data_IF_758110949103
#
_entry.id   IF_758110949103
#
_cell.length_a   1.000
_cell.length_b   1.000
_cell.length_c   1.000
_cell.angle_alpha   90.00
_cell.angle_beta   90.00
_cell.angle_gamma   90.00
#
_symmetry.space_group_name_H-M   'P 1'
#
loop_
_entity.id
_entity.type
_entity.pdbx_description
1 polymer ?
#
# COMPACT_ATOMS: atom_id res chain seq x y z
N UNK A 1 14.11 -5.80 -5.37
CA UNK A 1 13.38 -6.65 -6.05
C UNK A 1 13.92 -7.76 -6.87
N UNK A 2 13.48 -8.57 -6.76
CA UNK A 2 13.72 -9.70 -7.60
C UNK A 2 14.41 -9.83 -8.68
N UNK A 3 15.49 -10.20 -9.40
CA UNK A 3 16.22 -9.46 -10.55
C UNK A 3 15.53 -10.89 -11.83
N UNK A 4 14.93 -11.97 -11.10
CA UNK A 4 14.35 -12.86 -12.11
C UNK A 4 12.58 -12.97 -12.12
N UNK A 5 12.07 -11.06 -11.75
CA UNK A 5 10.73 -11.16 -11.93
C UNK A 5 10.36 -10.87 -13.18
N UNK A 6 10.72 -10.76 -14.34
CA UNK A 6 10.33 -10.34 -15.44
C UNK A 6 10.24 -11.63 -15.96
N UNK A 7 11.42 -12.16 -15.76
CA UNK A 7 11.34 -13.66 -16.47
C UNK A 7 10.04 -14.44 -15.96
N UNK A 8 9.81 -14.61 -14.52
CA UNK A 8 9.13 -14.97 -13.73
C UNK A 8 7.25 -14.93 -14.25
N UNK A 9 7.20 -13.60 -15.01
CA UNK A 9 5.89 -13.10 -15.21
C UNK A 9 6.13 -13.49 -16.59
N UNK A 10 6.66 -13.67 -17.16
CA UNK A 10 6.03 -13.86 -18.59
C UNK A 10 6.54 -15.94 -19.11
N UNK A 11 6.72 -16.24 -17.79
CA UNK A 11 6.75 -17.93 -17.31
C UNK A 11 5.30 -17.76 -17.13
N UNK A 12 4.85 -17.01 -16.34
CA UNK A 12 3.45 -17.15 -15.78
C UNK A 12 2.54 -16.94 -16.52
N UNK A 13 2.82 -16.02 -17.57
CA UNK A 13 2.12 -15.61 -18.73
C UNK A 13 1.55 -16.38 -20.14
N UNK A 14 2.80 -17.43 -20.41
CA UNK A 14 3.37 -18.22 -20.62
C UNK A 14 1.75 -20.17 -20.56
N UNK A 15 1.81 -19.85 -19.47
CA UNK A 15 1.18 -20.58 -18.78
C UNK A 15 -0.66 -20.34 -18.96
N UNK A 16 -0.96 -18.94 -19.29
CA UNK A 16 -2.38 -18.71 -19.64
C UNK A 16 -2.81 -17.72 -18.45
N UNK A 17 -2.11 -17.32 -17.44
CA UNK A 17 -2.45 -16.78 -15.79
C UNK A 17 -2.52 -15.24 -16.33
N UNK A 18 -3.40 -14.36 -15.59
CA UNK A 18 -3.35 -12.94 -15.67
C UNK A 18 -2.29 -13.21 -14.30
N UNK A 19 -1.47 -11.79 -14.02
CA UNK A 19 -0.71 -11.73 -13.69
C UNK A 19 -0.65 -10.33 -12.75
N UNK A 20 -0.80 -10.67 -11.27
CA UNK A 20 -0.69 -9.72 -10.31
C UNK A 20 0.44 -9.62 -9.44
N UNK A 21 0.93 -8.22 -9.15
CA UNK A 21 2.56 -8.06 -8.49
C UNK A 21 1.50 -6.88 -7.26
N UNK A 22 2.45 -7.53 -5.98
CA UNK A 22 2.29 -7.17 -4.68
C UNK A 22 3.75 -6.77 -4.47
N UNK A 23 3.78 -5.14 -4.29
CA UNK A 23 5.27 -4.50 -4.10
C UNK A 23 5.07 -3.34 -3.03
N UNK A 24 6.08 -3.39 -2.12
CA UNK A 24 6.51 -2.71 -1.23
C UNK A 24 6.87 -0.97 -1.94
N UNK A 25 7.20 -0.84 -2.91
CA UNK A 25 6.84 0.55 -3.54
C UNK A 25 8.57 0.85 -2.92
N UNK A 26 9.51 -0.27 -3.31
CA UNK A 26 10.92 0.15 -3.20
C UNK A 26 11.68 0.67 -4.00
N UNK A 27 11.55 -0.06 -5.23
CA UNK A 27 12.30 0.25 -6.58
C UNK A 27 11.73 0.41 -7.73
N UNK A 28 11.29 1.77 -7.97
CA UNK A 28 10.62 2.49 -8.87
C UNK A 28 11.01 2.18 -10.14
N UNK A 29 12.55 2.18 -10.53
CA UNK A 29 12.51 2.13 -12.36
C UNK A 29 12.13 0.51 -12.44
N UNK A 30 12.43 -0.38 -11.92
CA UNK A 30 12.26 -1.87 -11.79
C UNK A 30 10.83 -2.24 -11.82
N UNK A 31 9.72 -1.36 -11.30
CA UNK A 31 8.66 -1.55 -11.19
C UNK A 31 7.91 -0.94 -12.41
N UNK A 32 8.27 -0.08 -12.95
CA UNK A 32 8.25 0.86 -14.35
C UNK A 32 8.70 -0.25 -15.12
N UNK A 33 9.65 -0.96 -15.17
CA UNK A 33 9.84 -1.81 -16.10
C UNK A 33 8.79 -3.53 -16.24
N UNK A 34 8.32 -3.60 -15.46
CA UNK A 34 7.45 -4.60 -15.22
C UNK A 34 5.86 -4.29 -15.19
N UNK A 35 5.14 -2.96 -15.34
CA UNK A 35 4.34 -2.32 -15.06
C UNK A 35 3.84 -2.91 -16.35
N UNK A 36 4.22 -2.38 -17.30
CA UNK A 36 3.20 -3.05 -18.96
C UNK A 36 2.72 -4.32 -19.09
N UNK A 37 3.64 -5.71 -17.81
CA UNK A 37 3.41 -6.57 -17.93
C UNK A 37 2.72 -7.34 -16.87
N UNK A 38 1.65 -6.70 -16.72
CA UNK A 38 0.73 -6.68 -15.14
C UNK A 38 -0.30 -6.67 -15.67
N UNK A 39 -1.60 -7.51 -15.07
CA UNK A 39 -2.83 -6.85 -15.42
C UNK A 39 -3.36 -6.63 -14.30
N UNK A 40 -2.65 -6.28 -12.63
CA UNK A 40 -3.07 -6.18 -11.68
C UNK A 40 -1.68 -5.81 -11.03
N UNK A 41 -1.65 -4.63 -10.08
CA UNK A 41 -0.95 -4.36 -8.57
C UNK A 41 -1.65 -3.56 -7.70
N UNK A 42 -1.01 -4.56 -6.44
CA UNK A 42 -1.25 -3.75 -5.01
C UNK A 42 -0.36 -3.50 -4.72
N UNK A 43 -0.20 -2.17 -4.45
CA UNK A 43 1.05 -1.30 -3.65
C UNK A 43 0.60 -1.30 -2.34
N UNK A 44 1.76 -1.27 -1.40
CA UNK A 44 2.05 -0.88 -0.49
C UNK A 44 2.08 0.64 0.15
N UNK A 45 1.32 1.62 0.78
CA UNK A 45 1.70 2.70 1.11
C UNK A 45 1.19 2.29 3.36
N UNK A 46 2.73 3.31 3.62
CA UNK A 46 3.08 2.97 4.78
C UNK A 46 2.49 4.06 5.82
N UNK A 47 2.76 5.24 5.32
CA UNK A 47 2.15 6.59 6.14
C UNK A 47 2.27 7.69 4.70
N UNK A 48 2.44 8.59 5.29
CA UNK A 48 2.93 9.70 4.53
C UNK A 48 4.21 10.10 4.32
N UNK A 49 4.39 10.64 2.88
CA UNK A 49 5.65 10.06 2.63
C UNK A 49 6.80 10.74 3.00
N UNK A 50 6.67 12.38 4.13
CA UNK A 50 7.37 12.44 4.84
C UNK A 50 7.53 11.84 6.33
N UNK A 51 6.97 10.67 6.51
CA UNK A 51 6.64 9.94 7.98
C UNK A 51 7.22 8.67 7.21
N UNK A 52 7.65 8.25 5.91
CA UNK A 52 7.60 6.49 5.88
C UNK A 52 8.96 6.39 5.94
N UNK A 53 9.96 7.11 6.52
CA UNK A 53 11.47 6.78 7.53
C UNK A 53 11.18 6.07 8.81
N UNK A 54 10.13 6.51 9.40
CA UNK A 54 9.71 6.26 10.85
C UNK A 54 9.15 4.65 10.89
N UNK A 55 8.86 4.42 9.87
CA UNK A 55 7.54 3.44 9.73
C UNK A 55 8.90 2.06 9.08
N UNK A 56 9.62 2.27 8.15
CA UNK A 56 10.27 0.84 7.37
C UNK A 56 11.63 1.03 7.80
N UNK A 57 11.80 2.26 8.77
CA UNK A 57 13.56 2.13 9.81
C UNK A 57 14.65 2.08 8.00
N UNK A 58 13.81 2.89 7.34
CA UNK A 58 15.20 3.12 5.88
C UNK A 58 15.36 4.63 5.88
N UNK A 59 16.43 5.23 6.03
CA UNK A 59 16.12 6.42 5.30
C UNK A 59 15.87 7.21 4.04
N UNK A 60 14.78 8.18 4.10
CA UNK A 60 14.11 8.84 2.24
C UNK A 60 13.53 7.56 1.56
N UNK A 61 12.97 6.76 2.22
CA UNK A 61 12.05 5.40 1.69
C UNK A 61 10.93 5.89 1.43
N UNK A 62 10.54 7.27 2.14
CA UNK A 62 9.11 7.63 1.14
C UNK A 62 9.15 8.26 0.18
N UNK A 63 10.56 8.50 -0.69
CA UNK A 63 11.00 8.69 -1.51
C UNK A 63 10.72 7.77 -3.00
N UNK A 64 11.33 6.68 -2.69
CA UNK A 64 10.93 5.42 -3.68
C UNK A 64 9.41 5.08 -4.03
N UNK A 65 8.93 5.41 -2.51
CA UNK A 65 7.52 4.92 -2.33
C UNK A 65 6.99 5.88 -3.57
N UNK A 66 6.74 7.47 -2.89
CA UNK A 66 6.22 8.37 -3.88
C UNK A 66 6.30 8.28 -5.33
N UNK A 67 7.46 7.47 -5.67
CA UNK A 67 7.61 7.81 -6.98
C UNK A 67 7.19 6.28 -8.01
N UNK A 68 7.16 5.27 -6.98
CA UNK A 68 6.45 3.92 -7.68
C UNK A 68 4.55 4.18 -7.52
N UNK A 69 4.40 4.96 -6.74
CA UNK A 69 2.96 5.59 -6.82
C UNK A 69 2.70 6.06 -8.03
N UNK A 70 3.16 7.22 -8.07
CA UNK A 70 2.95 8.14 -9.48
C UNK A 70 3.40 7.03 -10.54
N UNK A 71 4.40 6.24 -10.77
CA UNK A 71 4.23 5.12 -11.77
C UNK A 71 3.08 4.35 -12.04
N UNK A 72 2.47 3.60 -10.92
CA UNK A 72 1.27 2.93 -11.33
C UNK A 72 -0.01 3.64 -11.26
N UNK A 73 -0.04 5.38 -11.34
CA UNK A 73 -0.87 6.08 -11.34
C UNK A 73 -0.91 6.44 -12.53
N UNK A 74 0.43 6.52 -13.29
CA UNK A 74 0.77 6.83 -15.08
C UNK A 74 0.08 5.73 -16.20
N UNK A 75 0.35 4.21 -15.31
CA UNK A 75 0.56 3.42 -15.99
C UNK A 75 -0.61 2.65 -16.69
N UNK A 76 -1.91 3.16 -16.02
CA UNK A 76 -2.96 2.64 -16.46
C UNK A 76 -3.69 1.06 -16.00
N UNK A 77 -2.65 0.34 -15.32
CA UNK A 77 -2.88 -1.13 -15.00
C UNK A 77 -3.72 -0.74 -13.85
N UNK A 78 -4.41 -1.71 -13.59
CA UNK A 78 -5.83 -1.89 -12.50
C UNK A 78 -5.00 -2.11 -11.37
N UNK A 79 -5.30 -1.16 -10.07
CA UNK A 79 -4.46 -1.31 -8.82
C UNK A 79 -5.35 -1.06 -7.64
N UNK A 80 -4.56 -1.47 -6.57
CA UNK A 80 -5.19 -1.33 -5.33
C UNK A 80 -3.96 -1.05 -4.40
N UNK A 81 -4.04 0.64 -4.02
CA UNK A 81 -3.47 1.22 -2.73
C UNK A 81 -3.87 0.86 -1.31
N UNK A 82 -3.07 0.14 -0.44
CA UNK A 82 -2.96 -0.58 0.35
C UNK A 82 -2.20 0.01 1.91
N UNK A 83 -2.84 0.47 2.85
CA UNK A 83 -2.01 0.60 3.91
C UNK A 83 -2.60 -0.05 5.39
N UNK A 84 -1.25 -0.55 5.80
CA UNK A 84 -1.44 -1.27 7.25
C UNK A 84 -1.37 -0.50 8.41
N UNK A 85 -2.98 -0.38 9.00
CA UNK A 85 -3.00 0.62 9.78
C UNK A 85 -2.39 -0.42 11.24
N UNK A 86 -2.27 0.55 12.67
CA UNK A 86 -1.87 0.33 13.68
C UNK A 86 -1.90 1.88 14.27
N UNK A 87 -2.20 1.52 15.38
CA UNK A 87 -2.93 3.22 16.05
C UNK A 87 -1.18 3.88 16.29
N UNK A 88 -0.61 2.82 17.07
CA UNK A 88 0.90 3.43 17.57
C UNK A 88 1.93 4.14 16.53
N UNK A 89 1.25 3.40 15.16
CA UNK A 89 2.44 3.55 14.04
C UNK A 89 1.63 4.34 13.20
N UNK A 90 0.53 4.55 12.94
CA UNK A 90 -0.41 5.28 12.36
C UNK A 90 -1.34 5.90 12.87
N UNK A 91 -1.26 7.21 13.99
CA UNK A 91 -2.50 7.64 14.30
C UNK A 91 -3.93 7.80 13.24
N UNK A 92 -4.98 7.82 14.19
CA UNK A 92 -5.79 7.92 12.83
C UNK A 92 -5.88 9.84 12.29
N UNK A 93 -5.20 10.74 12.90
CA UNK A 93 -5.06 11.94 11.92
C UNK A 93 -3.66 11.61 10.91
N UNK A 94 -2.91 10.94 11.30
CA UNK A 94 -1.81 10.17 10.12
C UNK A 94 -2.71 9.60 9.04
N UNK A 95 -3.59 8.97 9.39
CA UNK A 95 -4.38 8.08 8.40
C UNK A 95 -5.15 8.70 7.57
N UNK A 96 -6.03 9.89 8.34
CA UNK A 96 -6.79 10.53 7.49
C UNK A 96 -6.20 12.08 6.86
N UNK A 97 -4.93 12.31 6.96
CA UNK A 97 -3.97 13.12 6.26
C UNK A 97 -3.55 11.91 4.91
N UNK A 98 -2.97 10.95 5.27
CA UNK A 98 -2.67 9.72 3.89
C UNK A 98 -3.66 10.17 3.26
N UNK A 99 -4.77 9.63 3.39
CA UNK A 99 -6.14 9.56 2.89
C UNK A 99 -6.38 10.57 1.76
N UNK A 100 -6.28 11.62 2.20
CA UNK A 100 -6.42 13.20 1.61
C UNK A 100 -5.43 13.12 0.61
N UNK A 101 -4.09 12.88 0.92
CA UNK A 101 -3.00 13.03 -0.20
C UNK A 101 -3.21 12.24 -1.31
N UNK A 102 -3.70 10.96 -0.90
CA UNK A 102 -3.54 10.07 -1.97
C UNK A 102 -4.75 10.29 -2.96
N UNK A 103 -6.08 10.40 -2.40
CA UNK A 103 -7.27 10.87 -3.30
C UNK A 103 -6.41 12.35 -3.73
N UNK A 104 -6.27 13.59 -3.60
CA UNK A 104 -5.69 14.87 -4.19
C UNK A 104 -4.59 14.29 -5.32
N UNK A 105 -3.66 12.89 -5.33
CA UNK A 105 -2.80 12.19 -6.01
C UNK A 105 -3.64 11.58 -7.31
N UNK A 106 -5.25 11.05 -7.20
CA UNK A 106 -5.60 11.09 -7.98
C UNK A 106 -5.95 9.15 -7.60
N UNK A 107 -5.73 8.66 -6.84
CA UNK A 107 -6.30 7.46 -6.13
C UNK A 107 -7.00 7.06 -6.37
N UNK A 108 -7.63 6.14 -6.55
CA UNK A 108 -9.19 5.27 -7.01
C UNK A 108 -9.61 4.26 -6.33
N UNK A 109 -8.39 3.84 -5.72
CA UNK A 109 -8.79 2.06 -5.42
C UNK A 109 -7.85 1.98 -3.95
N UNK A 110 -8.72 2.20 -2.65
CA UNK A 110 -7.48 1.97 -1.60
C UNK A 110 -8.25 1.34 -0.65
N UNK A 111 -7.31 0.40 -0.11
CA UNK A 111 -7.65 -0.33 1.02
C UNK A 111 -7.20 0.08 2.12
N UNK A 112 -8.15 0.11 3.25
CA UNK A 112 -7.32 0.30 4.79
C UNK A 112 -7.44 -1.11 5.19
N UNK A 113 -6.25 -2.13 5.62
CA UNK A 113 -6.11 -2.91 6.38
C UNK A 113 -5.35 -2.96 7.88
N UNK A 114 -6.21 -2.99 9.06
CA UNK A 114 -6.22 -3.13 10.10
C UNK A 114 -4.90 -4.33 10.45
N UNK A 115 -4.31 -3.57 11.03
CA UNK A 115 -3.05 -4.75 12.10
C UNK A 115 -3.58 -6.29 12.21
N UNK A 116 -3.10 -7.28 12.65
CA UNK A 116 -3.35 -8.46 13.58
C UNK A 116 -1.95 -8.71 13.75
N UNK A 117 -2.13 -9.43 15.34
CA UNK A 117 -0.79 -9.84 15.53
C UNK A 117 -0.48 -11.08 14.91
N UNK A 118 -1.07 -11.93 14.35
CA UNK A 118 -0.55 -13.08 13.39
C UNK A 118 1.04 -12.90 12.58
N UNK A 119 2.00 -13.73 12.73
CA UNK A 119 2.49 -13.42 11.82
C UNK A 119 3.54 -12.02 12.34
N UNK A 120 3.44 -11.33 13.75
CA UNK A 120 3.93 -10.45 13.99
C UNK A 120 4.97 -10.82 15.58
N UNK A 121 6.46 -10.60 15.23
CA UNK A 121 6.86 -10.64 16.28
C UNK A 121 7.80 -9.53 17.63
N UNK A 122 7.10 -8.66 17.13
CA UNK A 122 7.07 -7.23 17.97
C UNK A 122 5.75 -7.30 19.35
N UNK A 123 6.21 -7.43 20.51
CA UNK A 123 5.38 -7.71 21.52
C UNK A 123 4.55 -6.68 21.90
N UNK A 124 5.57 -5.29 21.43
CA UNK A 124 4.58 -3.92 21.64
C UNK A 124 3.45 -3.38 21.26
N UNK A 125 3.73 -3.83 19.57
CA UNK A 125 3.05 -4.04 18.64
C UNK A 125 1.71 -4.84 18.89
N UNK A 126 2.14 -6.13 19.58
CA UNK A 126 1.06 -7.23 19.93
C UNK A 126 -0.22 -6.73 21.14
N UNK A 127 0.58 -5.92 21.86
CA UNK A 127 -0.21 -5.38 23.25
C UNK A 127 -1.11 -4.70 22.78
N UNK A 128 -0.90 -3.75 22.20
CA UNK A 128 -1.66 -2.09 21.47
C UNK A 128 -2.16 -2.01 20.73
N UNK A 129 -2.28 -3.68 19.84
CA UNK A 129 -3.99 -4.16 19.04
C UNK A 129 -5.10 -3.20 19.46
N UNK A 130 -5.61 -2.32 19.39
CA UNK A 130 -7.02 -1.93 19.99
C UNK A 130 -8.02 -2.39 18.78
N UNK A 131 -9.06 -3.19 19.80
CA UNK A 131 -9.94 -3.55 18.78
C UNK A 131 -11.19 -2.54 17.72
N UNK A 132 -11.03 -1.20 18.46
CA UNK A 132 -12.16 -0.02 18.03
C UNK A 132 -11.67 0.70 16.97
N UNK A 133 -9.92 0.68 16.67
CA UNK A 133 -9.25 0.94 16.07
C UNK A 133 -9.27 0.67 14.21
N UNK A 134 -8.79 1.23 13.32
CA UNK A 134 -9.75 3.01 13.69
C UNK A 134 -11.13 3.49 13.63
N UNK A 135 -11.62 3.97 14.39
CA UNK A 135 -12.71 4.66 14.76
C UNK A 135 -13.81 4.58 13.53
N UNK A 136 -15.09 3.67 14.05
CA UNK A 136 -16.30 3.96 12.66
C UNK A 136 -16.25 4.99 12.20
N UNK A 137 -16.17 6.35 12.64
CA UNK A 137 -16.12 7.79 11.99
C UNK A 137 -15.12 8.44 11.03
N UNK A 138 -13.78 8.05 11.17
CA UNK A 138 -12.79 7.83 10.50
C UNK A 138 -13.35 6.99 9.26
N UNK A 139 -13.47 5.43 9.30
CA UNK A 139 -13.64 4.87 8.57
C UNK A 139 -14.50 5.23 7.27
N UNK A 140 -16.00 5.88 7.70
CA UNK A 140 -17.25 6.86 7.11
C UNK A 140 -16.33 7.81 6.64
N UNK A 141 -15.54 8.48 7.15
CA UNK A 141 -15.07 9.90 6.17
C UNK A 141 -14.42 9.33 4.88
N UNK A 142 -13.00 8.23 5.49
CA UNK A 142 -11.66 8.07 4.32
C UNK A 142 -12.75 7.20 3.30
N UNK A 143 -13.70 6.24 3.25
CA UNK A 143 -15.07 6.06 2.43
C UNK A 143 -15.18 7.41 1.30
N UNK A 144 -15.24 8.29 1.83
CA UNK A 144 -15.94 9.18 0.94
C UNK A 144 -14.85 10.28 0.08
N UNK A 145 -13.57 9.33 0.06
CA UNK A 145 -12.32 10.27 -0.49
C UNK A 145 -12.50 9.55 -2.09
N UNK A 146 -12.81 8.06 -1.77
CA UNK A 146 -12.39 7.22 -2.83
C UNK A 146 -13.55 6.46 -3.85
N UNK A 147 -13.62 6.59 -4.86
CA UNK A 147 -14.26 5.69 -5.95
C UNK A 147 -14.66 4.27 -5.04
N UNK A 148 -13.88 3.46 -4.94
CA UNK A 148 -13.06 2.09 -4.14
C UNK A 148 -12.49 2.23 -2.71
N UNK A 149 -13.22 1.97 -1.88
CA UNK A 149 -12.79 1.26 -0.64
C UNK A 149 -13.32 0.33 -0.04
N UNK A 150 -12.23 -0.09 0.69
CA UNK A 150 -12.20 -1.63 1.22
C UNK A 150 -11.56 -0.86 2.70
N UNK A 151 -12.02 -1.85 3.53
CA UNK A 151 -11.67 -2.28 5.03
C UNK A 151 -11.34 -3.34 5.39
N UNK A 152 -10.79 -3.90 5.56
CA UNK A 152 -9.82 -5.29 6.20
C UNK A 152 -9.76 -5.54 7.73
N UNK A 153 -10.28 -6.24 8.28
CA UNK A 153 -10.29 -6.30 9.42
C UNK A 153 -9.85 -7.79 10.22
N UNK A 154 -9.54 -8.61 9.15
CA UNK A 154 -9.29 -10.43 9.39
C UNK A 154 -8.06 -10.89 8.32
#
# INVERSE_FOLDING_TARGET
MDPCLADAILEARALGFKIGLHSGGTHPERLRSVLPMLDWIGLDIKAGFADYERITRIRDSGVPALACLKEVLESGVDYECRTTAHPDLLPESQLDTLACTLAEMGVNNYALQVFRSVGCNDEALNASAVRDYPSAALVQRLSGLFPTFTLRKT
#
